data_IF_615476962862
#
_entry.id   IF_615476962862
#
_cell.length_a   1.000
_cell.length_b   1.000
_cell.length_c   1.000
_cell.angle_alpha   90.00
_cell.angle_beta   90.00
_cell.angle_gamma   90.00
#
_symmetry.space_group_name_H-M   'P 1'
#
loop_
_entity.id
_entity.type
_entity.pdbx_description
1 polymer ?
#
# COMPACT_ATOMS: atom_id res chain seq x y z
N UNK A 1 42.77 15.51 -46.54
CA UNK A 1 42.85 17.16 -45.89
C UNK A 1 41.52 17.25 -44.75
N UNK A 2 41.88 16.81 -43.42
CA UNK A 2 40.59 16.90 -43.24
C UNK A 2 41.28 16.56 -41.45
N UNK A 3 42.06 16.62 -40.62
CA UNK A 3 42.62 15.68 -39.35
C UNK A 3 43.10 17.06 -38.72
N UNK A 4 43.58 18.07 -38.42
CA UNK A 4 43.81 19.27 -37.50
C UNK A 4 43.07 19.51 -36.58
N UNK A 5 42.32 19.91 -37.24
CA UNK A 5 41.17 20.52 -36.22
C UNK A 5 40.29 19.97 -35.57
N UNK A 6 39.80 19.09 -35.78
CA UNK A 6 38.89 18.21 -34.87
C UNK A 6 39.85 17.58 -33.69
N UNK A 7 41.25 17.09 -33.53
CA UNK A 7 42.11 16.86 -32.31
C UNK A 7 42.35 18.10 -31.54
N UNK A 8 42.22 19.40 -32.02
CA UNK A 8 42.63 20.48 -31.11
C UNK A 8 41.07 21.19 -30.35
N UNK A 9 40.58 20.82 -31.11
CA UNK A 9 38.45 20.62 -30.62
C UNK A 9 38.61 19.63 -29.09
N UNK A 10 39.26 18.44 -29.68
CA UNK A 10 39.39 16.79 -28.75
C UNK A 10 39.76 17.64 -27.19
N UNK A 11 41.01 18.01 -27.51
CA UNK A 11 42.30 18.60 -26.12
C UNK A 11 41.48 19.67 -26.03
N UNK A 12 40.39 20.50 -26.36
CA UNK A 12 39.99 21.67 -25.49
C UNK A 12 39.10 21.20 -24.58
N UNK A 13 38.25 19.88 -25.48
CA UNK A 13 37.27 19.76 -24.36
C UNK A 13 37.32 18.57 -23.29
N UNK A 14 38.87 18.16 -23.44
CA UNK A 14 39.56 17.16 -22.44
C UNK A 14 40.00 18.34 -21.42
N UNK A 15 40.37 19.21 -21.50
CA UNK A 15 40.94 20.19 -20.93
C UNK A 15 39.95 21.10 -20.02
N UNK A 16 38.78 21.60 -20.58
CA UNK A 16 37.27 21.82 -20.03
C UNK A 16 36.49 20.86 -19.22
N UNK A 17 36.81 19.68 -19.38
CA UNK A 17 36.34 18.58 -18.72
C UNK A 17 36.83 18.31 -17.34
N UNK A 18 38.35 18.42 -17.25
CA UNK A 18 39.60 18.45 -16.06
C UNK A 18 39.19 19.19 -15.35
N UNK A 19 38.77 20.42 -15.68
CA UNK A 19 38.85 21.76 -14.92
C UNK A 19 37.30 21.57 -14.16
N UNK A 20 36.21 21.49 -15.12
CA UNK A 20 34.83 20.93 -14.03
C UNK A 20 35.28 20.34 -13.24
N UNK A 21 36.11 18.89 -13.50
CA UNK A 21 36.10 18.23 -12.34
C UNK A 21 37.04 18.62 -10.80
N UNK A 22 37.84 19.39 -11.14
CA UNK A 22 38.67 20.51 -9.86
C UNK A 22 37.86 21.02 -9.20
N UNK A 23 36.72 21.68 -9.98
CA UNK A 23 36.12 23.00 -9.52
C UNK A 23 34.52 22.31 -8.46
N UNK A 24 34.24 21.09 -9.03
CA UNK A 24 33.00 20.32 -8.69
C UNK A 24 32.95 20.22 -6.71
N UNK A 25 34.91 19.75 -6.79
CA UNK A 25 34.77 19.40 -5.05
C UNK A 25 34.74 20.19 -3.93
N UNK A 26 35.09 21.71 -4.72
CA UNK A 26 35.18 23.15 -4.05
C UNK A 26 33.89 23.84 -2.85
N UNK A 27 32.43 23.20 -3.70
CA UNK A 27 31.10 23.47 -3.24
C UNK A 27 31.16 22.47 -2.01
N UNK A 28 31.81 21.12 -1.76
CA UNK A 28 31.51 20.61 -0.92
C UNK A 28 32.46 20.78 0.16
N UNK A 29 33.46 21.79 0.31
CA UNK A 29 33.80 22.20 1.14
C UNK A 29 33.93 23.55 2.24
N UNK A 30 33.08 24.37 1.27
CA UNK A 30 32.26 25.50 1.85
C UNK A 30 31.53 25.58 2.92
N UNK A 31 30.84 24.30 3.09
CA UNK A 31 30.14 24.42 4.89
C UNK A 31 30.70 23.70 5.79
N UNK A 32 31.54 23.73 5.91
CA UNK A 32 32.31 23.18 7.49
C UNK A 32 31.66 24.06 8.49
N UNK A 33 31.54 25.02 8.31
CA UNK A 33 30.90 26.22 9.33
C UNK A 33 29.40 25.85 9.86
N UNK A 34 28.95 26.05 9.31
CA UNK A 34 27.11 25.41 8.99
C UNK A 34 26.65 24.14 9.49
N UNK A 35 27.91 23.11 9.29
CA UNK A 35 27.78 21.37 9.99
C UNK A 35 28.09 21.57 10.83
N UNK A 36 29.45 21.95 11.28
CA UNK A 36 29.75 22.34 12.46
C UNK A 36 28.57 23.02 13.74
N UNK A 37 27.91 23.84 13.45
CA UNK A 37 26.48 24.45 14.03
C UNK A 37 25.83 23.60 14.45
N UNK A 38 25.17 22.91 13.27
CA UNK A 38 24.22 22.09 13.00
C UNK A 38 24.36 21.13 14.15
N UNK A 39 25.91 20.20 13.84
CA UNK A 39 26.17 19.36 14.65
C UNK A 39 26.39 19.74 16.25
N UNK A 40 26.83 20.86 16.86
CA UNK A 40 26.50 21.72 18.08
C UNK A 40 24.94 21.55 18.68
N UNK A 41 24.41 22.32 17.80
CA UNK A 41 22.71 22.17 18.12
C UNK A 41 21.87 20.08 18.15
N UNK A 42 22.48 19.64 17.44
CA UNK A 42 22.45 18.29 17.87
C UNK A 42 22.94 17.60 19.09
N UNK A 43 24.54 18.23 19.32
CA UNK A 43 24.65 17.69 20.83
C UNK A 43 23.96 18.58 21.78
N UNK A 44 23.56 19.56 21.93
CA UNK A 44 22.79 20.19 22.95
C UNK A 44 21.40 19.86 23.02
N UNK A 45 20.72 19.00 22.10
CA UNK A 45 19.20 18.61 22.02
C UNK A 45 18.86 17.73 23.10
N UNK A 46 18.69 17.81 24.53
CA UNK A 46 18.05 17.24 25.23
C UNK A 46 16.47 16.60 24.71
N UNK A 47 16.44 15.87 24.32
CA UNK A 47 14.90 15.25 23.63
C UNK A 47 14.04 15.08 25.02
N UNK A 48 13.09 16.06 24.73
CA UNK A 48 11.87 15.48 25.21
C UNK A 48 11.05 14.58 25.09
N UNK A 49 10.66 13.38 25.79
CA UNK A 49 9.81 12.10 25.57
C UNK A 49 8.73 12.69 24.36
N UNK A 50 8.80 12.06 23.36
CA UNK A 50 8.13 12.30 21.86
C UNK A 50 6.42 12.36 22.38
N UNK A 51 5.96 13.20 23.48
CA UNK A 51 4.34 13.23 23.90
C UNK A 51 3.55 12.49 22.82
N UNK A 52 2.65 11.91 22.48
CA UNK A 52 2.16 12.18 21.27
C UNK A 52 0.76 13.22 21.13
N UNK A 53 1.12 14.22 20.63
CA UNK A 53 0.49 15.41 21.07
C UNK A 53 -0.78 15.49 19.71
N UNK A 54 -1.42 16.84 19.66
CA UNK A 54 -2.74 17.02 18.95
C UNK A 54 -2.11 16.44 17.54
N UNK A 55 -1.13 17.47 17.06
CA UNK A 55 -0.46 17.76 15.90
C UNK A 55 -0.49 16.18 14.63
N UNK A 56 0.46 15.40 15.92
CA UNK A 56 0.48 13.81 15.58
C UNK A 56 -0.77 12.95 15.20
N UNK A 57 -1.98 13.56 15.16
CA UNK A 57 -3.21 12.86 15.37
C UNK A 57 -3.70 13.69 13.77
N UNK A 58 -4.04 12.18 12.69
CA UNK A 58 -4.01 11.95 11.44
C UNK A 58 -5.07 11.46 10.85
N UNK A 59 -6.03 11.94 9.96
CA UNK A 59 -7.09 11.32 9.56
C UNK A 59 -6.05 10.51 7.99
N UNK A 60 -6.59 8.95 7.11
CA UNK A 60 -6.09 8.81 6.24
C UNK A 60 -7.38 7.62 5.40
N UNK A 61 -7.24 7.84 4.12
CA UNK A 61 -8.11 7.25 3.39
C UNK A 61 -7.25 6.27 2.45
N UNK A 62 -8.06 4.75 2.53
CA UNK A 62 -7.17 3.81 1.85
C UNK A 62 -8.21 3.07 0.60
N UNK A 63 -7.59 2.40 0.10
CA UNK A 63 -8.56 1.89 -1.29
C UNK A 63 -8.08 0.15 -1.46
N UNK A 64 -8.88 -0.66 -1.73
CA UNK A 64 -8.80 -1.86 -1.49
C UNK A 64 -9.52 -2.72 -2.61
N UNK A 65 -8.61 -3.39 -3.71
CA UNK A 65 -9.29 -4.42 -4.35
C UNK A 65 -9.70 -5.82 -3.66
N UNK A 66 -10.77 -6.10 -3.37
CA UNK A 66 -10.75 -7.45 -3.12
C UNK A 66 -11.36 -8.64 -4.05
N UNK A 67 -11.37 -9.99 -3.38
CA UNK A 67 -12.23 -10.78 -4.41
C UNK A 67 -13.54 -11.66 -3.46
N UNK A 68 -14.48 -11.45 -4.25
CA UNK A 68 -15.88 -11.82 -3.52
C UNK A 68 -15.90 -13.79 -3.86
N UNK A 69 -16.35 -14.40 -2.58
CA UNK A 69 -17.26 -15.57 -2.89
C UNK A 69 -17.71 -16.04 -1.92
N UNK A 70 -18.60 -16.84 -2.30
CA UNK A 70 -19.95 -16.98 -1.65
C UNK A 70 -19.33 -18.67 -1.58
N UNK A 71 -19.79 -18.58 0.01
CA UNK A 71 -19.39 -20.18 0.43
C UNK A 71 -20.91 -20.45 1.23
N UNK A 72 -21.72 -21.30 1.21
CA UNK A 72 -22.94 -21.94 1.63
C UNK A 72 -23.77 -22.73 0.78
N UNK A 73 -25.07 -22.78 1.04
CA UNK A 73 -25.58 -24.16 0.17
C UNK A 73 -25.42 -24.45 -1.13
N UNK A 74 -25.61 -23.13 -2.18
CA UNK A 74 -25.42 -22.97 -3.40
C UNK A 74 -23.61 -23.08 -3.70
N UNK A 75 -22.91 -24.03 -2.99
CA UNK A 75 -21.72 -24.46 -2.90
C UNK A 75 -21.18 -25.24 -3.96
N UNK A 76 -20.04 -25.32 -4.77
CA UNK A 76 -19.35 -26.40 -5.36
C UNK A 76 -19.32 -27.74 -4.67
N UNK A 77 -18.42 -27.37 -3.61
CA UNK A 77 -18.54 -28.90 -2.85
C UNK A 77 -19.15 -28.36 -1.42
N UNK A 78 -19.81 -28.95 -0.23
CA UNK A 78 -20.06 -28.88 1.02
C UNK A 78 -18.57 -29.19 1.91
N UNK A 79 -17.40 -29.01 1.53
CA UNK A 79 -16.03 -28.56 1.93
C UNK A 79 -15.62 -27.04 1.85
N UNK A 80 -15.28 -27.34 3.10
CA UNK A 80 -14.49 -25.55 3.45
C UNK A 80 -13.52 -24.85 2.41
N UNK A 81 -13.17 -25.66 1.71
CA UNK A 81 -12.01 -25.17 0.49
C UNK A 81 -12.81 -25.10 -0.74
N UNK A 82 -13.76 -25.78 -1.32
CA UNK A 82 -14.61 -25.59 -2.59
C UNK A 82 -14.93 -24.65 -3.39
N UNK A 83 -14.28 -23.58 -3.17
CA UNK A 83 -14.24 -22.20 -4.14
C UNK A 83 -13.98 -22.79 -5.18
N UNK A 84 -15.13 -22.63 -6.42
CA UNK A 84 -14.48 -22.73 -7.67
C UNK A 84 -14.14 -20.97 -8.15
N UNK A 85 -12.86 -20.99 -8.63
CA UNK A 85 -12.32 -19.55 -9.13
C UNK A 85 -13.17 -19.05 -10.13
N UNK A 86 -14.07 -19.43 -10.77
CA UNK A 86 -15.12 -19.00 -11.57
C UNK A 86 -16.45 -18.21 -11.12
N UNK A 87 -16.39 -18.42 -9.53
CA UNK A 87 -17.06 -17.45 -8.82
C UNK A 87 -16.56 -16.47 -8.09
N UNK A 88 -15.13 -16.01 -8.20
CA UNK A 88 -14.64 -14.79 -7.67
C UNK A 88 -15.34 -13.96 -8.29
N UNK A 89 -15.90 -13.15 -7.57
CA UNK A 89 -15.88 -11.80 -8.09
C UNK A 89 -14.95 -10.56 -7.29
N UNK A 90 -14.88 -9.53 -8.03
CA UNK A 90 -13.77 -8.71 -8.08
C UNK A 90 -14.66 -7.50 -7.24
N UNK A 91 -14.37 -7.17 -6.07
CA UNK A 91 -14.64 -6.35 -4.90
C UNK A 91 -13.84 -5.01 -4.74
N UNK A 92 -14.62 -4.06 -3.96
CA UNK A 92 -13.78 -2.64 -4.24
C UNK A 92 -14.28 -1.95 -2.69
N UNK A 93 -13.20 -1.87 -2.15
CA UNK A 93 -13.91 -1.15 -0.59
C UNK A 93 -12.57 0.13 -0.56
N UNK A 94 -13.45 1.00 0.42
CA UNK A 94 -12.93 2.21 0.77
C UNK A 94 -13.18 2.42 2.37
N UNK A 95 -11.41 2.90 2.72
CA UNK A 95 -11.88 2.98 4.16
C UNK A 95 -11.15 4.51 4.92
N UNK A 96 -11.71 4.49 5.55
CA UNK A 96 -11.42 5.96 6.36
C UNK A 96 -10.74 5.28 7.54
N UNK A 97 -9.68 6.36 8.13
CA UNK A 97 -9.12 5.44 9.41
C UNK A 97 -8.40 7.35 9.86
N UNK A 98 -9.07 7.28 11.38
CA UNK A 98 -8.55 8.29 12.53
C UNK A 98 -7.63 7.76 13.47
N UNK A 99 -5.92 8.32 13.10
CA UNK A 99 -5.53 7.97 14.41
C UNK A 99 -5.61 9.07 15.49
N UNK A 100 -6.02 9.07 16.68
CA UNK A 100 -6.33 9.72 17.84
C UNK A 100 -4.94 9.38 18.98
N UNK A 101 -4.37 8.89 18.92
CA UNK A 101 -3.47 8.68 19.91
C UNK A 101 -2.22 7.60 19.49
N UNK A 102 -0.85 7.49 20.18
CA UNK A 102 -0.06 6.32 20.26
C UNK A 102 -0.20 5.50 19.87
N UNK A 103 -1.46 4.28 19.70
CA UNK A 103 -1.65 3.12 19.96
C UNK A 103 -3.16 3.06 19.69
N UNK A 104 -3.85 3.88 19.79
CA UNK A 104 -5.39 4.04 19.32
C UNK A 104 -5.66 4.20 17.83
N UNK A 105 -6.49 3.77 16.77
CA UNK A 105 -6.84 4.06 15.78
C UNK A 105 -8.43 3.68 15.16
N UNK A 106 -8.90 4.63 14.78
CA UNK A 106 -10.35 4.23 14.36
C UNK A 106 -10.49 3.82 12.93
N UNK A 107 -10.84 2.94 12.34
CA UNK A 107 -10.73 2.73 11.10
C UNK A 107 -12.82 2.39 10.81
N UNK A 108 -13.30 3.48 9.67
CA UNK A 108 -14.60 2.77 8.95
C UNK A 108 -14.32 2.08 7.53
N UNK A 109 -14.54 1.34 7.26
CA UNK A 109 -14.67 0.74 5.88
C UNK A 109 -16.05 0.61 5.08
N UNK A 110 -16.22 0.92 3.94
CA UNK A 110 -17.15 0.43 2.70
C UNK A 110 -16.65 -0.29 1.98
N UNK A 111 -17.27 -1.56 2.06
CA UNK A 111 -16.76 -2.35 0.73
C UNK A 111 -18.17 -2.39 -0.03
N UNK A 112 -17.92 -2.64 -1.89
CA UNK A 112 -18.98 -3.10 -2.40
C UNK A 112 -18.35 -3.96 -3.38
N UNK A 113 -19.48 -4.98 -3.69
CA UNK A 113 -19.05 -5.93 -4.53
C UNK A 113 -20.59 -7.27 -4.78
N UNK A 114 -20.15 -7.90 -5.75
CA UNK A 114 -21.24 -9.26 -6.67
C UNK A 114 -21.01 -10.16 -5.74
N UNK A 115 -21.81 -10.74 -5.12
CA UNK A 115 -21.84 -12.59 -4.89
C UNK A 115 -22.60 -12.70 -6.04
N UNK A 116 -22.46 -13.93 -6.38
CA UNK A 116 -23.11 -14.91 -7.29
C UNK A 116 -22.95 -16.56 -7.29
N UNK A 117 -24.12 -17.26 -7.70
CA UNK A 117 -23.88 -19.18 -7.52
C UNK A 117 -25.09 -19.32 -8.50
N UNK A 118 -24.60 -20.44 -8.96
CA UNK A 118 -25.37 -21.14 -10.46
C UNK A 118 -25.59 -22.64 -10.08
N UNK A 119 -25.90 -23.36 -9.66
CA UNK A 119 -26.28 -24.69 -9.09
C UNK A 119 -25.96 -25.64 -10.72
N UNK A 120 -26.55 -24.69 -11.66
CA UNK A 120 -26.39 -25.99 -12.83
C UNK A 120 -24.91 -25.68 -13.31
N UNK A 121 -24.02 -24.57 -12.92
CA UNK A 121 -22.57 -24.33 -13.48
C UNK A 121 -21.93 -25.33 -12.62
N UNK A 122 -22.27 -24.94 -10.95
CA UNK A 122 -21.58 -25.56 -9.86
C UNK A 122 -21.58 -26.78 -9.31
N UNK A 123 -22.84 -27.37 -9.40
CA UNK A 123 -22.87 -28.92 -9.37
C UNK A 123 -22.52 -29.95 -10.41
N UNK A 124 -21.74 -30.94 -10.01
CA UNK A 124 -21.92 -32.35 -10.80
C UNK A 124 -22.94 -33.13 -10.87
N UNK A 125 -23.50 -33.40 -11.81
CA UNK A 125 -25.01 -34.06 -12.32
C UNK A 125 -24.52 -35.76 -12.10
N UNK A 126 -23.33 -36.13 -11.82
CA UNK A 126 -22.46 -37.54 -11.48
C UNK A 126 -22.72 -37.58 -10.08
N UNK A 127 -22.81 -36.91 -9.26
CA UNK A 127 -22.25 -36.89 -8.12
C UNK A 127 -23.24 -36.76 -7.19
N UNK A 128 -22.98 -38.30 -6.48
CA UNK A 128 -24.11 -38.42 -5.26
C UNK A 128 -24.64 -37.74 -4.74
N UNK A 129 -23.93 -37.05 -3.72
CA UNK A 129 -24.41 -35.57 -3.49
C UNK A 129 -24.81 -34.30 -4.19
N UNK A 130 -24.59 -34.08 -5.46
CA UNK A 130 -24.30 -32.81 -6.09
C UNK A 130 -25.87 -32.93 -6.93
N UNK A 131 -25.77 -34.06 -7.48
CA UNK A 131 -27.15 -34.44 -8.34
C UNK A 131 -28.24 -33.68 -8.50
N UNK A 132 -28.59 -33.91 -6.90
CA UNK A 132 -29.87 -33.10 -5.86
C UNK A 132 -29.68 -31.59 -6.08
N UNK A 133 -28.92 -30.69 -5.96
CA UNK A 133 -28.67 -29.30 -6.35
C UNK A 133 -28.70 -29.17 -7.77
N UNK A 134 -28.38 -30.03 -8.74
CA UNK A 134 -28.48 -29.84 -9.81
C UNK A 134 -29.46 -29.85 -10.67
N UNK A 135 -30.32 -30.69 -9.86
CA UNK A 135 -31.62 -30.61 -10.29
C UNK A 135 -32.65 -29.38 -9.68
N UNK A 136 -31.98 -29.14 -8.46
CA UNK A 136 -32.30 -27.78 -7.98
C UNK A 136 -32.67 -26.56 -8.96
N UNK A 137 -31.68 -26.31 -9.36
CA UNK A 137 -31.23 -25.03 -9.94
C UNK A 137 -31.10 -23.87 -9.66
N UNK A 138 -30.73 -23.74 -8.60
CA UNK A 138 -30.97 -22.72 -7.89
C UNK A 138 -30.09 -21.92 -8.58
N UNK A 139 -30.16 -20.39 -8.60
CA UNK A 139 -29.70 -19.38 -9.09
C UNK A 139 -29.47 -17.99 -8.01
N UNK A 140 -28.12 -17.27 -7.97
CA UNK A 140 -28.27 -16.11 -7.43
C UNK A 140 -27.02 -15.29 -7.77
N UNK A 141 -27.74 -13.95 -7.71
CA UNK A 141 -26.69 -12.48 -8.05
C UNK A 141 -27.33 -11.86 -7.33
N UNK A 142 -26.41 -11.25 -6.23
CA UNK A 142 -26.99 -9.85 -5.56
C UNK A 142 -25.36 -8.84 -5.72
N UNK A 143 -25.61 -7.53 -5.49
CA UNK A 143 -24.48 -6.50 -5.12
C UNK A 143 -24.88 -6.23 -3.69
N UNK A 144 -23.62 -6.43 -2.84
CA UNK A 144 -23.90 -6.06 -1.62
C UNK A 144 -23.10 -4.83 -1.29
N UNK A 145 -23.68 -3.92 -0.16
CA UNK A 145 -22.39 -3.02 0.67
C UNK A 145 -22.41 -3.73 1.87
N UNK A 146 -21.22 -3.61 2.40
CA UNK A 146 -20.67 -4.14 4.07
C UNK A 146 -19.63 -2.70 4.72
N UNK A 147 -20.76 -2.15 5.06
CA UNK A 147 -20.05 -1.84 6.33
C UNK A 147 -19.48 -2.03 7.76
N UNK A 148 -17.91 -1.34 8.09
CA UNK A 148 -17.69 -1.90 9.04
C UNK A 148 -16.89 -1.39 10.04
N UNK A 149 -16.91 -1.09 11.25
CA UNK A 149 -16.11 0.15 12.14
C UNK A 149 -15.50 -1.32 13.02
N UNK A 150 -13.97 -0.83 12.89
CA UNK A 150 -13.02 -1.36 13.71
C UNK A 150 -11.79 -0.28 14.61
N UNK A 151 -12.03 -0.95 15.23
CA UNK A 151 -10.83 0.03 16.60
C UNK A 151 -9.67 -1.22 16.47
N UNK A 152 -8.51 -0.31 16.40
CA UNK A 152 -6.77 -1.11 16.07
C UNK A 152 -6.30 -0.57 17.37
N UNK A 153 -5.61 -1.42 18.56
CA UNK A 153 -4.90 -1.50 19.47
C UNK A 153 -3.19 -1.51 18.90
N UNK A 154 -2.84 -0.93 18.80
CA UNK A 154 -0.98 -1.36 18.60
C UNK A 154 -0.74 -1.55 20.48
N UNK A 155 -0.21 -3.10 20.42
CA UNK A 155 0.64 -3.36 21.74
C UNK A 155 1.76 -2.42 21.68
N UNK A 156 2.79 -2.30 20.52
CA UNK A 156 3.82 -1.15 20.72
C UNK A 156 3.49 -0.04 20.37
N UNK A 157 4.31 1.15 21.10
CA UNK A 157 3.40 2.98 20.90
C UNK A 157 4.40 3.27 19.57
N UNK A 158 3.60 3.65 18.66
CA UNK A 158 4.23 4.44 17.71
C UNK A 158 3.73 5.88 17.47
N UNK A 159 4.79 6.63 17.62
CA UNK A 159 5.14 8.20 17.97
C UNK A 159 5.34 8.79 16.83
N UNK A 160 5.78 8.53 15.84
CA UNK A 160 5.49 8.73 14.26
C UNK A 160 4.37 9.75 13.80
N UNK A 161 4.47 10.86 13.31
CA UNK A 161 3.39 11.49 12.39
C UNK A 161 3.13 10.95 11.02
N UNK A 162 2.05 11.45 10.42
CA UNK A 162 1.52 11.38 9.06
C UNK A 162 2.94 11.98 7.87
N UNK A 163 4.14 12.35 8.72
CA UNK A 163 6.05 12.83 7.84
C UNK A 163 6.23 11.94 7.97
N UNK A 164 6.35 10.71 8.47
CA UNK A 164 7.23 9.76 8.68
C UNK A 164 6.50 8.45 8.15
N UNK A 165 5.32 8.89 7.45
CA UNK A 165 5.38 7.59 6.62
C UNK A 165 5.27 8.10 5.18
N UNK A 166 6.00 6.93 4.83
CA UNK A 166 5.90 6.94 3.66
C UNK A 166 4.84 6.80 2.25
N UNK A 167 5.03 7.85 1.61
CA UNK A 167 3.35 8.03 1.27
C UNK A 167 2.98 7.35 -0.10
N UNK A 168 3.68 6.32 -0.37
CA UNK A 168 3.33 4.75 -0.60
C UNK A 168 3.60 3.51 -0.28
N UNK A 169 2.43 3.19 0.28
CA UNK A 169 3.48 1.77 0.92
C UNK A 169 2.27 0.73 0.34
N UNK A 170 3.05 0.12 -0.73
CA UNK A 170 2.21 -1.34 -1.80
C UNK A 170 2.21 -2.32 -0.67
N UNK A 171 1.42 -2.77 -0.56
CA UNK A 171 0.73 -4.56 0.23
C UNK A 171 0.29 -5.44 -0.82
N UNK A 172 1.26 -6.36 -0.49
CA UNK A 172 1.12 -7.53 -1.40
C UNK A 172 0.20 -8.33 -0.86
#
# INVERSE_FOLDING_TARGET
>A
MRTKKGMRFIKVSIILLLVAMLVAPADAQINRRKVKKNNRAMAKYRGKKNRFTKQKRYSYLAFSVNANNYLGDIAPKAKWGSTKLAFTRPGFSATYGYRFGPRYTLRGSLSWGRLQSDDYKVADPNGENSKYRYVRNASFRNDIWELSAVAVFDLFKNEGSYLSRVNITPYA
#
